data_IF_907192639441
#
_entry.id   IF_907192639441
#
_cell.length_a   1.000
_cell.length_b   1.000
_cell.length_c   1.000
_cell.angle_alpha   90.00
_cell.angle_beta   90.00
_cell.angle_gamma   90.00
#
_symmetry.space_group_name_H-M   'P 1'
#
loop_
_entity.id
_entity.type
_entity.pdbx_description
1 polymer ?
#
# COMPACT_ATOMS: atom_id res chain seq x y z
N UNK A 1 -53.44 27.54 11.93
CA UNK A 1 -52.40 27.64 12.78
C UNK A 1 -51.57 26.48 12.58
N UNK A 2 -50.47 27.36 11.85
CA UNK A 2 -49.19 26.41 11.95
C UNK A 2 -48.07 26.07 13.19
N UNK A 3 -48.30 25.04 13.26
CA UNK A 3 -47.47 24.15 14.56
C UNK A 3 -46.10 24.47 14.26
N UNK A 4 -45.28 25.89 14.33
CA UNK A 4 -43.97 25.44 14.40
C UNK A 4 -42.90 24.96 14.84
N UNK A 5 -42.99 23.72 14.47
CA UNK A 5 -41.65 22.98 15.30
C UNK A 5 -40.74 23.70 16.08
N UNK A 6 -40.29 24.09 17.21
CA UNK A 6 -39.32 24.33 17.61
C UNK A 6 -38.43 23.56 17.23
N UNK A 7 -37.40 23.76 16.51
CA UNK A 7 -35.95 23.04 16.25
C UNK A 7 -35.07 22.69 17.63
N UNK A 8 -35.18 21.53 17.56
CA UNK A 8 -34.76 20.88 19.25
C UNK A 8 -32.85 21.86 19.19
N UNK A 9 -32.44 21.63 20.25
CA UNK A 9 -31.22 22.40 21.01
C UNK A 9 -30.16 21.46 20.83
N UNK A 10 -30.33 20.16 19.92
CA UNK A 10 -29.38 19.52 19.34
C UNK A 10 -28.82 19.33 17.80
N UNK A 11 -29.45 20.88 17.42
CA UNK A 11 -29.34 21.35 15.87
C UNK A 11 -27.69 21.86 15.85
N UNK A 12 -27.21 22.25 17.32
CA UNK A 12 -25.64 23.14 17.41
C UNK A 12 -24.68 22.16 17.46
N UNK A 13 -25.00 20.46 16.96
CA UNK A 13 -23.92 19.53 17.31
C UNK A 13 -23.16 20.01 15.59
N UNK A 14 -21.82 20.17 15.48
CA UNK A 14 -21.16 19.93 14.22
C UNK A 14 -21.53 19.02 13.32
N UNK A 15 -21.44 19.03 11.64
CA UNK A 15 -21.99 17.33 11.22
C UNK A 15 -20.59 16.49 11.71
N UNK A 16 -19.43 17.34 11.56
CA UNK A 16 -18.37 16.35 12.32
C UNK A 16 -18.25 16.21 13.78
N UNK A 17 -18.40 16.78 14.93
CA UNK A 17 -18.68 15.85 15.87
C UNK A 17 -19.82 14.91 15.64
N UNK A 18 -20.87 15.22 14.93
CA UNK A 18 -21.55 14.18 14.56
C UNK A 18 -21.43 13.12 14.01
N UNK A 19 -20.53 12.82 12.72
CA UNK A 19 -18.98 11.99 12.24
C UNK A 19 -18.63 11.03 13.49
N UNK A 20 -18.08 11.80 14.66
CA UNK A 20 -17.31 11.44 15.18
C UNK A 20 -17.98 10.64 16.52
N UNK A 21 -19.44 11.02 16.39
CA UNK A 21 -19.92 9.94 17.30
C UNK A 21 -20.67 8.78 16.93
N UNK A 22 -20.75 8.83 15.57
CA UNK A 22 -20.85 7.38 15.07
C UNK A 22 -19.52 6.66 14.64
N UNK A 23 -19.03 6.91 14.54
CA UNK A 23 -17.76 6.42 14.84
C UNK A 23 -17.03 5.68 15.43
N UNK A 24 -16.48 6.51 16.52
CA UNK A 24 -16.92 6.17 17.70
C UNK A 24 -17.64 5.28 18.57
N UNK A 25 -19.10 5.09 18.59
CA UNK A 25 -19.75 4.33 18.65
C UNK A 25 -19.60 2.43 17.64
N UNK A 26 -19.44 3.02 16.41
CA UNK A 26 -19.04 1.65 15.85
C UNK A 26 -17.68 0.67 16.13
N UNK A 27 -16.61 1.65 16.90
CA UNK A 27 -15.59 1.24 17.79
C UNK A 27 -16.03 0.74 18.72
N UNK A 28 -17.48 0.31 19.32
CA UNK A 28 -17.44 0.02 20.84
C UNK A 28 -17.58 0.72 21.98
N UNK A 29 -17.45 2.41 21.76
CA UNK A 29 -17.86 3.06 23.12
C UNK A 29 -18.91 3.44 23.39
N UNK A 30 -18.74 3.52 24.61
CA UNK A 30 -20.29 3.62 25.38
C UNK A 30 -20.97 5.17 25.37
N UNK A 31 -21.42 5.65 25.74
CA UNK A 31 -22.33 6.42 25.30
C UNK A 31 -21.36 7.77 26.38
N UNK A 32 -20.90 7.75 27.36
CA UNK A 32 -20.28 7.93 28.85
C UNK A 32 -19.17 8.54 28.08
N UNK A 33 -18.28 7.71 27.57
CA UNK A 33 -17.05 8.03 27.13
C UNK A 33 -17.54 8.72 25.57
N UNK A 34 -18.40 8.60 24.69
CA UNK A 34 -18.45 9.61 23.81
C UNK A 34 -18.40 10.61 24.24
N UNK A 35 -19.58 11.00 25.31
CA UNK A 35 -19.72 12.14 25.48
C UNK A 35 -18.46 13.15 26.11
N UNK A 36 -17.89 12.41 26.92
CA UNK A 36 -16.16 13.12 27.27
C UNK A 36 -15.47 13.28 26.09
N UNK A 37 -15.37 12.58 25.01
CA UNK A 37 -14.64 12.87 24.30
C UNK A 37 -15.18 14.09 22.78
N UNK A 38 -16.68 14.14 22.89
CA UNK A 38 -16.87 15.48 22.07
C UNK A 38 -17.43 16.42 22.78
N UNK A 39 -17.14 16.58 24.01
CA UNK A 39 -17.33 17.74 25.13
C UNK A 39 -18.93 17.62 25.22
N UNK A 40 -19.84 16.45 25.50
CA UNK A 40 -21.36 16.41 25.25
C UNK A 40 -22.03 15.71 26.65
N UNK A 41 -23.37 16.12 26.73
CA UNK A 41 -23.73 15.01 27.69
C UNK A 41 -24.45 13.43 27.11
N UNK A 42 -23.92 12.60 27.77
CA UNK A 42 -24.62 11.18 27.16
C UNK A 42 -25.57 11.27 26.79
N UNK A 43 -26.58 11.87 26.97
CA UNK A 43 -28.41 11.70 26.83
C UNK A 43 -27.90 12.72 25.04
N UNK A 44 -27.29 13.62 25.00
CA UNK A 44 -27.49 14.57 24.02
C UNK A 44 -26.45 13.18 22.58
N UNK A 45 -25.75 12.61 22.99
CA UNK A 45 -24.77 11.51 22.67
C UNK A 45 -25.78 10.89 22.15
N UNK A 46 -26.36 9.92 22.80
CA UNK A 46 -27.08 8.92 22.23
C UNK A 46 -28.36 9.22 21.04
N UNK A 47 -29.09 10.31 21.83
CA UNK A 47 -30.14 10.98 20.94
C UNK A 47 -29.58 10.87 19.33
N UNK A 48 -28.52 11.49 18.80
CA UNK A 48 -27.79 12.01 17.63
C UNK A 48 -27.20 10.98 17.37
N UNK A 49 -26.41 9.53 18.10
CA UNK A 49 -26.32 8.40 17.33
C UNK A 49 -27.65 7.97 17.44
N UNK A 50 -28.84 7.65 17.62
CA UNK A 50 -30.12 7.31 17.15
C UNK A 50 -30.68 7.92 16.08
N UNK A 51 -30.42 8.89 15.63
CA UNK A 51 -30.96 9.67 14.75
C UNK A 51 -30.22 9.94 13.47
N UNK A 52 -28.58 9.75 13.62
CA UNK A 52 -28.11 10.00 12.32
C UNK A 52 -27.78 8.19 11.92
N UNK A 53 -28.20 6.97 12.90
CA UNK A 53 -28.37 5.45 12.92
C UNK A 53 -29.98 5.22 12.23
N UNK A 54 -31.16 6.37 12.19
CA UNK A 54 -31.89 5.95 11.37
C UNK A 54 -31.99 7.02 10.34
N UNK A 55 -30.74 7.49 9.98
CA UNK A 55 -30.74 8.54 8.37
C UNK A 55 -29.71 7.30 7.44
N UNK A 56 -28.51 7.13 8.29
CA UNK A 56 -27.93 6.14 7.57
C UNK A 56 -28.54 4.81 6.87
N UNK A 57 -30.20 4.05 8.23
CA UNK A 57 -30.96 3.11 7.81
C UNK A 57 -31.71 3.85 5.99
N UNK A 58 -31.95 4.68 6.04
CA UNK A 58 -32.83 5.51 4.81
C UNK A 58 -32.29 5.59 3.74
N UNK A 59 -30.37 5.85 3.67
CA UNK A 59 -29.67 5.73 2.97
C UNK A 59 -28.95 4.67 2.93
N UNK A 60 -29.63 3.66 1.79
CA UNK A 60 -28.41 2.36 1.55
C UNK A 60 -27.64 2.91 0.59
N UNK A 61 -26.69 3.87 0.22
CA UNK A 61 -25.75 4.45 -0.41
C UNK A 61 -25.15 5.18 0.68
N UNK A 62 -23.91 4.48 1.73
CA UNK A 62 -23.26 5.75 2.34
C UNK A 62 -22.09 6.26 0.70
N UNK A 63 -22.53 6.73 0.34
CA UNK A 63 -22.28 8.36 -0.35
C UNK A 63 -20.00 8.14 -0.48
N UNK A 64 -19.97 7.66 -1.55
CA UNK A 64 -18.12 7.54 -1.08
C UNK A 64 -17.28 8.58 -0.70
N UNK A 65 -17.91 9.89 -1.01
CA UNK A 65 -17.45 11.58 -0.25
C UNK A 65 -17.31 11.05 0.82
N UNK A 66 -18.27 10.79 1.90
CA UNK A 66 -18.46 10.80 3.33
C UNK A 66 -17.36 9.59 3.42
N UNK A 67 -17.27 8.65 2.98
CA UNK A 67 -16.05 7.06 3.80
C UNK A 67 -14.40 7.83 3.06
N UNK A 68 -14.13 8.73 2.35
CA UNK A 68 -12.83 9.15 1.97
C UNK A 68 -12.66 10.18 2.87
N UNK A 69 -13.69 11.52 3.28
CA UNK A 69 -13.02 11.81 4.43
C UNK A 69 -12.80 11.42 6.05
N UNK A 70 -13.42 10.77 6.38
CA UNK A 70 -13.45 9.55 7.61
C UNK A 70 -12.59 9.07 7.08
N UNK A 71 -11.70 8.20 6.24
CA UNK A 71 -10.51 8.05 6.03
C UNK A 71 -9.98 8.56 6.47
N UNK A 72 -9.68 9.90 6.15
CA UNK A 72 -8.51 11.10 5.94
C UNK A 72 -8.39 11.48 7.28
N UNK A 73 -10.00 11.90 8.26
CA UNK A 73 -9.55 12.62 9.40
C UNK A 73 -8.81 11.60 10.70
N UNK A 74 -9.28 10.19 10.33
CA UNK A 74 -8.71 8.82 10.89
C UNK A 74 -7.28 8.72 11.05
N UNK A 75 -6.26 8.96 9.75
CA UNK A 75 -5.18 9.15 9.47
C UNK A 75 -4.72 7.73 8.58
N UNK A 76 -6.34 7.32 7.98
CA UNK A 76 -6.21 6.24 7.54
C UNK A 76 -5.74 6.53 5.97
N UNK A 77 -4.57 6.12 5.04
CA UNK A 77 -4.21 6.38 3.46
C UNK A 77 -4.37 4.85 3.09
N UNK A 78 -5.28 4.56 1.98
CA UNK A 78 -4.50 3.34 1.14
C UNK A 78 -3.76 3.44 0.61
N UNK A 79 -2.52 1.83 0.96
CA UNK A 79 -1.47 1.56 0.40
C UNK A 79 -1.73 0.71 -0.51
N UNK A 80 -0.70 0.35 -1.67
CA UNK A 80 -0.81 -0.80 -2.04
C UNK A 80 0.06 -1.87 -1.91
N UNK A 81 -0.62 -3.06 -1.69
CA UNK A 81 -0.70 -3.99 -0.91
C UNK A 81 1.33 -4.49 -1.40
N UNK A 82 1.92 -5.05 -0.75
CA UNK A 82 3.22 -5.57 -0.94
C UNK A 82 3.16 -7.18 -1.72
N UNK A 83 3.86 -7.45 -3.13
CA UNK A 83 3.60 -8.32 -3.72
C UNK A 83 5.23 -9.24 -3.13
N UNK A 84 4.64 -10.32 -2.44
CA UNK A 84 5.76 -10.99 -2.20
C UNK A 84 5.61 -12.49 -2.60
N UNK A 85 6.89 -13.12 -2.53
CA UNK A 85 7.27 -14.47 -3.56
C UNK A 85 6.52 -15.34 -2.25
N UNK A 86 5.23 -16.54 -2.64
CA UNK A 86 4.82 -16.96 -1.89
C UNK A 86 5.80 -18.34 -1.10
N UNK A 87 6.01 -18.17 -0.14
CA UNK A 87 7.21 -19.41 0.36
C UNK A 87 6.44 -20.48 1.61
N UNK A 88 6.89 -21.62 1.02
CA UNK A 88 6.43 -22.85 2.13
C UNK A 88 7.02 -22.52 2.86
N UNK A 89 6.24 -23.26 4.02
CA UNK A 89 6.47 -23.54 5.48
C UNK A 89 8.15 -24.11 5.53
N UNK A 90 8.78 -25.17 4.80
CA UNK A 90 9.85 -25.32 4.95
C UNK A 90 10.76 -23.82 4.21
N UNK A 91 10.47 -23.51 3.77
CA UNK A 91 11.46 -22.16 3.07
C UNK A 91 11.87 -21.13 4.06
N UNK A 92 10.34 -20.79 4.94
CA UNK A 92 10.48 -19.97 6.19
C UNK A 92 11.21 -20.14 6.78
N UNK A 93 11.17 -21.73 7.06
CA UNK A 93 11.67 -21.90 8.51
C UNK A 93 13.47 -22.36 7.97
N UNK A 94 13.90 -22.43 6.89
CA UNK A 94 15.14 -22.79 6.80
C UNK A 94 15.81 -21.29 6.43
N UNK A 95 15.00 -20.70 6.16
CA UNK A 95 15.28 -18.80 6.10
C UNK A 95 15.97 -18.56 7.32
N UNK A 96 14.48 -19.00 8.04
CA UNK A 96 14.82 -18.22 9.77
C UNK A 96 15.80 -18.68 10.59
N UNK A 97 16.28 -20.27 10.11
CA UNK A 97 17.52 -20.92 10.50
C UNK A 97 18.58 -20.28 9.98
N UNK A 98 19.03 -19.68 8.83
CA UNK A 98 20.37 -19.01 8.00
C UNK A 98 20.31 -17.54 8.87
N UNK A 99 19.21 -16.69 8.96
CA UNK A 99 19.49 -15.73 9.31
C UNK A 99 19.69 -15.81 10.93
N UNK A 100 18.94 -16.68 11.63
CA UNK A 100 19.57 -16.44 13.14
C UNK A 100 21.34 -17.36 12.91
N UNK A 101 21.21 -17.94 12.47
CA UNK A 101 22.96 -18.37 12.50
C UNK A 101 23.88 -17.63 11.96
N UNK A 102 23.49 -16.77 11.23
CA UNK A 102 24.66 -15.53 10.90
C UNK A 102 23.91 -13.88 11.61
N UNK A 103 22.93 -13.86 12.36
CA UNK A 103 22.82 -12.94 13.30
C UNK A 103 24.02 -12.11 13.60
N UNK A 104 24.94 -12.61 14.29
CA UNK A 104 26.45 -11.51 14.67
C UNK A 104 27.16 -11.87 13.21
N UNK A 105 27.07 -11.70 12.08
CA UNK A 105 27.90 -11.82 10.93
C UNK A 105 28.45 -10.63 10.55
N UNK A 106 29.14 -9.84 11.02
CA UNK A 106 29.78 -8.67 10.77
C UNK A 106 30.67 -8.46 10.39
N UNK A 107 32.31 -9.25 11.02
CA UNK A 107 33.33 -9.19 10.55
C UNK A 107 33.52 -10.06 8.99
N UNK A 108 33.12 -11.00 8.95
CA UNK A 108 33.15 -11.70 7.89
C UNK A 108 32.19 -11.77 6.69
N UNK A 109 30.71 -10.77 7.02
CA UNK A 109 30.37 -10.20 5.66
C UNK A 109 31.09 -9.42 4.81
N UNK A 110 32.37 -8.97 5.13
CA UNK A 110 33.06 -8.13 4.14
C UNK A 110 34.59 -9.02 3.09
N UNK A 111 34.08 -10.22 3.45
CA UNK A 111 34.25 -11.15 2.88
C UNK A 111 33.82 -12.18 2.17
N UNK A 112 32.47 -11.95 1.82
CA UNK A 112 31.34 -12.63 1.29
C UNK A 112 31.57 -12.27 0.05
N UNK A 113 31.66 -12.88 -1.16
CA UNK A 113 31.41 -12.64 -2.36
C UNK A 113 29.88 -12.66 -3.18
N UNK A 114 28.97 -12.00 -3.08
CA UNK A 114 27.82 -12.05 -3.89
C UNK A 114 27.54 -12.16 -4.80
N UNK A 115 27.00 -13.43 -5.94
CA UNK A 115 27.20 -13.04 -7.52
C UNK A 115 25.58 -13.87 -7.40
N UNK A 116 24.72 -13.07 -8.77
CA UNK A 116 23.73 -13.24 -8.72
C UNK A 116 23.68 -12.83 -10.86
N UNK A 117 22.56 -13.55 -11.12
CA UNK A 117 22.35 -13.54 -12.52
C UNK A 117 20.95 -12.78 -13.20
N UNK A 118 20.90 -11.69 -13.74
CA UNK A 118 20.18 -10.56 -13.57
C UNK A 118 19.92 -10.74 -15.25
N UNK A 119 18.31 -10.31 -15.61
CA UNK A 119 17.82 -10.30 -16.78
C UNK A 119 17.94 -8.78 -16.84
N UNK A 120 18.44 -8.15 -17.96
CA UNK A 120 18.43 -6.75 -18.49
C UNK A 120 18.07 -7.16 -19.55
N UNK A 121 16.44 -5.74 -19.63
CA UNK A 121 15.84 -5.54 -21.17
C UNK A 121 15.90 -3.90 -21.48
N UNK A 122 16.25 -3.95 -22.59
CA UNK A 122 16.57 -2.34 -23.05
C UNK A 122 15.30 -2.04 -23.21
N UNK A 123 13.96 -2.29 -22.98
CA UNK A 123 12.82 -2.04 -23.46
C UNK A 123 11.59 -1.98 -22.50
N UNK A 124 11.16 -0.74 -22.28
CA UNK A 124 10.02 -0.76 -21.15
C UNK A 124 8.94 -2.25 -21.46
N UNK A 125 8.48 -3.40 -20.42
CA UNK A 125 7.82 -3.96 -20.54
C UNK A 125 6.37 -3.40 -20.49
N UNK A 126 5.63 -2.70 -19.67
CA UNK A 126 4.62 -2.68 -19.23
C UNK A 126 4.29 -1.57 -20.16
N UNK A 127 4.46 -0.96 -20.93
CA UNK A 127 4.24 0.61 -21.68
C UNK A 127 4.01 1.48 -21.16
N UNK A 128 4.28 1.68 -19.36
CA UNK A 128 3.54 2.77 -18.59
C UNK A 128 4.33 3.87 -18.20
N UNK A 129 4.47 5.29 -18.85
CA UNK A 129 5.05 6.16 -18.43
C UNK A 129 4.28 6.93 -17.20
N UNK A 130 5.00 7.52 -16.29
CA UNK A 130 4.59 8.60 -15.45
C UNK A 130 4.48 9.72 -16.40
N UNK A 131 3.62 10.03 -17.08
CA UNK A 131 3.27 11.78 -16.96
C UNK A 131 2.88 12.64 -15.56
N UNK A 132 3.62 13.08 -15.71
CA UNK A 132 3.23 14.46 -14.57
C UNK A 132 2.47 15.86 -15.61
N UNK A 133 1.80 15.77 -16.14
CA UNK A 133 0.88 16.03 -16.97
C UNK A 133 -0.57 17.05 -16.65
N UNK A 134 -0.87 17.86 -16.22
CA UNK A 134 -2.15 18.54 -15.74
C UNK A 134 -3.32 17.75 -16.09
N UNK A 135 -4.36 17.99 -15.30
CA UNK A 135 -5.32 16.41 -15.58
C UNK A 135 -6.31 16.76 -16.56
N UNK A 136 -6.44 17.70 -17.95
CA UNK A 136 -7.30 17.94 -18.68
C UNK A 136 -6.30 18.07 -19.89
N UNK A 137 -5.75 16.96 -20.72
CA UNK A 137 -5.43 17.37 -22.18
C UNK A 137 -6.14 16.22 -22.80
N UNK A 138 -7.32 16.50 -23.60
CA UNK A 138 -7.97 15.62 -24.04
C UNK A 138 -7.08 14.93 -25.36
N UNK A 139 -5.93 15.04 -26.00
CA UNK A 139 -4.83 14.55 -27.03
C UNK A 139 -4.14 13.44 -26.30
N UNK A 140 -4.47 12.77 -25.42
CA UNK A 140 -3.79 11.31 -24.84
C UNK A 140 -4.10 10.45 -25.73
N UNK A 141 -4.71 10.63 -26.75
CA UNK A 141 -4.81 9.02 -27.51
C UNK A 141 -3.83 8.57 -28.28
N UNK A 142 -2.65 8.96 -28.29
CA UNK A 142 -1.57 8.74 -28.79
C UNK A 142 -0.10 7.79 -27.43
N UNK A 143 -0.83 7.62 -26.18
CA UNK A 143 -0.60 6.81 -25.64
C UNK A 143 -1.04 5.34 -25.61
N UNK A 144 -1.42 4.48 -26.93
CA UNK A 144 -1.53 3.38 -27.48
C UNK A 144 -0.84 2.67 -26.03
N UNK A 145 -0.88 1.95 -25.55
CA UNK A 145 -0.41 0.80 -24.61
C UNK A 145 -0.10 -0.21 -25.95
N UNK A 146 1.17 -0.17 -25.69
CA UNK A 146 1.97 -1.16 -26.90
C UNK A 146 1.74 -2.60 -26.07
N UNK A 147 1.82 -3.51 -26.65
CA UNK A 147 1.52 -4.71 -25.44
C UNK A 147 2.96 -5.24 -25.51
N UNK A 148 2.94 -5.91 -24.03
CA UNK A 148 4.28 -6.36 -23.48
C UNK A 148 4.89 -7.02 -24.48
N UNK A 149 6.36 -6.38 -25.25
CA UNK A 149 7.26 -7.20 -25.99
C UNK A 149 8.15 -7.81 -25.15
N UNK A 150 7.19 -9.58 -25.30
CA UNK A 150 7.93 -10.69 -24.23
C UNK A 150 8.98 -11.27 -25.15
N UNK A 151 9.15 -11.08 -26.23
CA UNK A 151 10.28 -11.53 -27.56
C UNK A 151 10.95 -10.11 -27.16
N UNK A 152 11.37 -8.99 -26.89
CA UNK A 152 12.61 -8.02 -26.89
C UNK A 152 13.85 -8.58 -26.66
N UNK A 153 14.87 -7.63 -27.31
CA UNK A 153 16.50 -8.20 -26.70
C UNK A 153 16.50 -8.21 -24.97
N UNK A 154 17.17 -9.19 -25.09
CA UNK A 154 17.02 -9.27 -23.44
C UNK A 154 18.75 -9.75 -23.34
N UNK A 155 19.80 -9.14 -22.32
CA UNK A 155 20.92 -9.85 -21.90
C UNK A 155 20.76 -10.71 -20.66
N UNK A 156 21.41 -11.18 -20.32
CA UNK A 156 21.84 -11.44 -18.87
C UNK A 156 23.20 -11.27 -18.31
N UNK A 157 23.11 -10.73 -17.35
CA UNK A 157 24.63 -9.74 -16.93
C UNK A 157 24.88 -10.63 -15.78
N UNK A 158 25.94 -11.15 -15.28
CA UNK A 158 25.79 -12.04 -14.25
C UNK A 158 27.40 -10.37 -13.84
N UNK A 159 27.60 -10.96 -12.18
CA UNK A 159 28.44 -9.76 -11.73
C UNK A 159 28.91 -10.27 -10.40
N UNK A 160 29.71 -9.92 -10.05
CA UNK A 160 30.02 -10.56 -8.44
C UNK A 160 30.40 -9.14 -7.87
N UNK A 161 29.82 -9.33 -6.39
CA UNK A 161 29.69 -8.09 -5.62
C UNK A 161 30.46 -8.64 -4.00
N UNK A 162 30.95 -7.40 -3.69
CA UNK A 162 31.86 -8.09 -2.50
C UNK A 162 31.79 -6.12 -1.60
N UNK A 163 31.89 -6.22 -0.44
CA UNK A 163 31.95 -5.32 0.41
C UNK A 163 32.00 -3.83 -0.14
N UNK A 164 33.74 -3.95 -0.58
CA UNK A 164 34.72 -2.94 -1.43
C UNK A 164 35.02 -3.41 -2.35
N UNK A 165 33.82 -4.13 -3.52
CA UNK A 165 34.93 -4.03 -4.80
C UNK A 165 33.37 -4.43 -5.33
N UNK A 166 33.87 -5.03 -6.90
CA UNK A 166 32.65 -5.85 -7.82
C UNK A 166 33.82 -6.43 -9.13
N UNK A 167 33.31 -7.01 -9.56
CA UNK A 167 33.84 -7.73 -10.87
C UNK A 167 32.99 -6.90 -12.05
N UNK A 168 33.88 -7.19 -13.04
CA UNK A 168 33.22 -6.36 -14.58
C UNK A 168 31.78 -7.49 -14.83
N UNK A 169 30.69 -6.41 -15.42
CA UNK A 169 29.61 -7.17 -15.66
C UNK A 169 29.63 -8.30 -16.64
N UNK A 170 29.51 -9.29 -16.97
CA UNK A 170 29.77 -10.32 -18.20
C UNK A 170 28.35 -10.01 -18.93
N UNK A 171 28.25 -9.74 -19.87
CA UNK A 171 27.53 -9.73 -20.48
C UNK A 171 27.28 -11.29 -21.78
N UNK A 172 26.39 -12.34 -21.19
CA UNK A 172 25.91 -13.20 -21.75
C UNK A 172 24.95 -13.22 -22.56
N UNK A 173 25.49 -13.76 -23.92
CA UNK A 173 24.45 -14.16 -24.82
C UNK A 173 23.92 -15.51 -25.19
N UNK A 174 22.48 -15.78 -24.84
CA UNK A 174 21.89 -17.20 -24.93
C UNK A 174 21.51 -17.64 -23.52
N UNK A 175 21.55 -19.06 -23.27
CA UNK A 175 21.47 -19.92 -21.97
C UNK A 175 22.62 -19.82 -21.29
N UNK A 176 22.38 -19.02 -19.71
CA UNK A 176 23.61 -19.92 -19.56
C UNK A 176 23.64 -21.50 -19.22
N UNK A 177 24.81 -22.17 -18.95
CA UNK A 177 24.91 -23.13 -18.82
C UNK A 177 26.47 -23.86 -17.52
N UNK A 178 26.16 -24.81 -16.88
CA UNK A 178 27.25 -25.04 -16.28
C UNK A 178 28.58 -25.01 -16.25
N UNK A 179 29.14 -25.16 -18.03
CA UNK A 179 30.12 -24.94 -18.60
C UNK A 179 30.55 -23.76 -18.57
N UNK A 180 29.65 -22.56 -19.26
CA UNK A 180 29.81 -20.91 -18.95
C UNK A 180 30.34 -20.30 -17.69
N UNK A 181 29.02 -21.29 -16.68
CA UNK A 181 29.28 -20.83 -15.22
C UNK A 181 30.95 -20.53 -14.81
N UNK A 182 31.23 -21.54 -15.20
CA UNK A 182 32.57 -22.05 -14.40
C UNK A 182 33.41 -21.18 -15.16
N UNK A 183 33.48 -20.94 -16.69
CA UNK A 183 34.45 -19.87 -16.58
C UNK A 183 34.19 -18.44 -16.88
N UNK A 184 33.19 -18.27 -16.47
CA UNK A 184 33.31 -16.45 -16.65
C UNK A 184 32.90 -16.25 -14.88
N UNK A 185 32.94 -17.06 -13.78
CA UNK A 185 32.63 -16.99 -12.52
C UNK A 185 34.00 -16.99 -11.42
N UNK A 186 34.65 -18.26 -11.87
CA UNK A 186 35.84 -18.66 -11.60
C UNK A 186 37.27 -17.83 -12.71
#
# INVERSE_FOLDING_TARGET
MSRIKKRSAFDHVSEFDRGRIVVYRDCGLSFRELGSRVGRNQTTVMRICDLECRRVRRTDEVDHIHLTALLHQSGLSARRPLLGLPLTQNHRRLRHQWCDGRRMWVAERNEVVFTNESRICLQHQDGRILSLETPLREDAEQLRYAPPNWSGTRYYGIGNIRYHSRTSLVRIAGTLNSQRDISELL
#
